data_IF_804047220132
#
_entry.id   IF_804047220132
#
_cell.length_a   1.000
_cell.length_b   1.000
_cell.length_c   1.000
_cell.angle_alpha   90.00
_cell.angle_beta   90.00
_cell.angle_gamma   90.00
#
_symmetry.space_group_name_H-M   'P 1'
#
loop_
_entity.id
_entity.type
_entity.pdbx_description
1 polymer ?
#
# COMPACT_ATOMS: atom_id res chain seq x y z
N UNK A 1 14.89 14.10 2.45
CA UNK A 1 13.85 13.76 1.96
C UNK A 1 12.77 13.29 2.65
N UNK A 2 11.90 13.68 1.61
CA UNK A 2 10.15 13.42 3.18
C UNK A 2 10.42 12.10 3.67
N UNK A 3 9.77 11.99 5.06
CA UNK A 3 9.48 11.17 6.28
C UNK A 3 8.72 10.30 5.39
N UNK A 4 8.69 8.64 5.11
CA UNK A 4 7.91 8.04 5.14
C UNK A 4 7.91 7.20 6.37
N UNK A 5 6.47 7.15 6.51
CA UNK A 5 6.19 6.67 7.89
C UNK A 5 4.59 5.81 7.76
N UNK A 6 5.45 4.59 7.41
CA UNK A 6 4.34 3.29 7.19
C UNK A 6 3.87 2.22 8.82
N UNK A 7 2.84 1.96 8.84
CA UNK A 7 2.55 1.01 9.99
C UNK A 7 2.12 -0.43 9.25
N UNK A 8 2.37 -1.67 9.44
CA UNK A 8 1.82 -2.52 8.38
C UNK A 8 1.97 -3.43 10.03
N UNK A 9 1.04 -4.50 9.38
CA UNK A 9 0.23 -5.63 10.70
C UNK A 9 0.42 -6.77 9.74
N UNK A 10 0.60 -8.19 10.81
CA UNK A 10 0.49 -9.41 10.11
C UNK A 10 -0.10 -10.02 11.27
N UNK A 11 -0.89 -11.20 11.50
CA UNK A 11 -1.85 -11.72 12.24
C UNK A 11 -1.70 -13.07 11.09
N UNK A 12 -1.08 -14.10 12.03
CA UNK A 12 -0.95 -15.29 11.92
C UNK A 12 -1.68 -16.15 12.98
N UNK A 13 -2.90 -17.20 12.57
CA UNK A 13 -3.60 -18.38 13.47
C UNK A 13 -3.07 -19.21 13.27
N UNK A 14 -3.18 -20.56 13.44
CA UNK A 14 -3.45 -21.62 13.43
C UNK A 14 -4.28 -22.06 14.19
N UNK A 15 -4.79 -23.29 13.63
CA UNK A 15 -6.27 -23.60 13.67
C UNK A 15 -5.81 -25.79 13.89
N UNK A 16 -5.65 -26.26 15.29
CA UNK A 16 -5.87 -27.67 14.41
C UNK A 16 -7.06 -28.10 14.89
N UNK A 17 -7.68 -29.14 13.79
CA UNK A 17 -8.81 -29.49 13.23
C UNK A 17 -8.45 -30.81 13.64
N UNK A 18 -8.47 -32.08 14.24
CA UNK A 18 -8.46 -33.47 14.06
C UNK A 18 -6.73 -33.81 13.30
N UNK A 19 -6.98 -34.29 12.29
CA UNK A 19 -5.90 -34.39 11.51
C UNK A 19 -5.34 -33.40 10.47
N UNK A 20 -5.66 -32.19 10.43
CA UNK A 20 -5.60 -31.26 9.44
C UNK A 20 -5.39 -29.87 10.16
N UNK A 21 -4.45 -29.33 9.95
CA UNK A 21 -4.03 -28.29 10.49
C UNK A 21 -4.20 -26.63 9.16
N UNK A 22 -4.81 -26.05 9.63
CA UNK A 22 -5.38 -24.46 9.55
C UNK A 22 -4.75 -23.40 9.70
N UNK A 23 -3.95 -23.03 9.09
CA UNK A 23 -3.20 -21.83 8.89
C UNK A 23 -3.75 -20.42 8.04
N UNK A 24 -4.46 -19.87 8.95
CA UNK A 24 -4.97 -18.26 8.51
C UNK A 24 -4.12 -17.41 8.61
N UNK A 25 -3.79 -16.49 7.66
CA UNK A 25 -2.88 -15.05 7.70
C UNK A 25 -3.73 -13.93 7.08
N UNK A 26 -3.70 -12.91 8.15
CA UNK A 26 -4.14 -11.16 7.51
C UNK A 26 -2.70 -10.49 7.69
N UNK A 27 -2.35 -9.61 6.58
CA UNK A 27 -1.80 -9.01 6.41
C UNK A 27 -2.46 -7.59 5.88
N UNK A 28 -2.15 -6.45 6.44
CA UNK A 28 -2.37 -5.37 6.50
C UNK A 28 -1.18 -4.48 6.29
N UNK A 29 -1.08 -4.15 4.92
CA UNK A 29 -0.11 -2.88 4.58
C UNK A 29 -0.32 -1.80 4.82
N UNK A 30 0.25 -0.75 5.48
CA UNK A 30 0.08 1.19 5.32
C UNK A 30 -0.91 0.87 6.04
N UNK A 31 -1.52 0.58 7.60
CA UNK A 31 -2.58 0.55 8.22
C UNK A 31 -3.72 1.69 8.48
N UNK A 32 -2.93 3.01 8.12
CA UNK A 32 -3.16 4.69 8.61
C UNK A 32 -3.33 4.98 6.92
N UNK A 33 -3.27 4.11 6.24
CA UNK A 33 -3.81 4.87 5.13
C UNK A 33 -2.95 5.89 4.37
N UNK A 34 -1.64 6.45 4.72
CA UNK A 34 -0.75 7.38 4.75
C UNK A 34 -0.49 7.19 3.97
N UNK A 35 -0.49 9.13 2.94
CA UNK A 35 -0.22 9.00 1.75
C UNK A 35 1.99 8.89 1.69
N UNK A 36 2.11 8.43 1.35
CA UNK A 36 3.88 8.06 0.90
C UNK A 36 4.23 8.71 -0.13
N UNK A 37 4.52 9.88 0.01
CA UNK A 37 5.65 10.37 -1.43
C UNK A 37 6.56 10.25 -1.53
N UNK A 38 7.02 9.45 -2.93
CA UNK A 38 8.30 9.01 -3.04
C UNK A 38 8.86 10.55 -4.13
N UNK A 39 7.90 11.28 -5.12
CA UNK A 39 8.41 11.99 -6.10
C UNK A 39 7.73 13.48 -5.57
N UNK A 40 8.31 14.69 -5.55
CA UNK A 40 7.35 16.14 -5.56
C UNK A 40 8.21 16.59 -6.43
N UNK A 41 7.25 17.27 -7.78
CA UNK A 41 8.47 18.48 -8.26
C UNK A 41 8.00 19.50 -7.30
N UNK A 42 9.64 19.83 -7.71
CA UNK A 42 9.41 21.28 -7.03
C UNK A 42 8.84 22.69 -7.41
N UNK A 43 7.80 22.58 -8.58
CA UNK A 43 7.16 24.02 -9.07
C UNK A 43 5.85 23.62 -8.45
N UNK A 44 5.34 22.48 -8.11
CA UNK A 44 3.98 22.41 -7.84
C UNK A 44 3.75 21.92 -6.36
N UNK A 45 4.64 21.09 -5.96
CA UNK A 45 4.43 20.62 -4.75
C UNK A 45 3.26 19.50 -4.29
N UNK A 46 2.29 19.23 -5.60
CA UNK A 46 1.70 17.91 -5.10
C UNK A 46 2.45 16.51 -5.88
N UNK A 47 2.26 15.62 -4.79
CA UNK A 47 2.60 14.44 -5.28
C UNK A 47 1.79 13.97 -5.96
N UNK A 48 0.69 14.59 -6.20
CA UNK A 48 0.07 13.85 -7.50
C UNK A 48 0.00 13.80 -8.89
N UNK A 49 0.92 14.94 -9.37
CA UNK A 49 0.96 15.71 -10.18
C UNK A 49 1.92 15.25 -10.98
N UNK A 50 1.74 14.76 -12.47
CA UNK A 50 2.78 14.44 -13.19
C UNK A 50 3.81 15.61 -13.78
N UNK A 51 3.93 16.73 -13.43
CA UNK A 51 4.63 17.87 -13.54
C UNK A 51 4.50 18.33 -15.03
N UNK A 52 5.16 19.68 -15.03
CA UNK A 52 4.87 21.00 -15.74
C UNK A 52 5.52 20.49 -17.71
N UNK A 53 6.10 18.96 -17.87
CA UNK A 53 5.97 18.40 -18.84
C UNK A 53 5.25 17.91 -18.93
N UNK A 54 4.39 17.35 -18.47
CA UNK A 54 3.00 16.88 -18.59
C UNK A 54 2.19 16.99 -20.10
N UNK A 55 1.91 16.30 -20.76
CA UNK A 55 1.24 16.39 -22.26
C UNK A 55 -0.54 16.48 -21.74
N UNK A 56 -0.78 16.06 -20.90
CA UNK A 56 -2.28 16.05 -20.07
C UNK A 56 -2.61 17.04 -19.76
N UNK A 57 -4.13 17.61 -19.97
CA UNK A 57 -5.12 18.63 -19.44
C UNK A 57 -5.00 18.11 -17.86
N UNK A 58 -4.60 19.26 -16.90
CA UNK A 58 -3.90 19.57 -15.45
C UNK A 58 -5.46 18.12 -14.84
N UNK A 59 -6.34 18.13 -15.68
CA UNK A 59 -7.69 17.26 -15.09
C UNK A 59 -7.09 15.92 -15.14
N UNK A 60 -6.18 15.72 -15.56
CA UNK A 60 -5.32 14.40 -16.27
C UNK A 60 -3.76 14.12 -15.94
N UNK A 61 -3.12 14.99 -14.60
CA UNK A 61 -2.16 15.02 -14.33
C UNK A 61 -1.86 14.04 -12.97
N UNK A 62 -3.12 13.95 -12.89
CA UNK A 62 -2.89 12.53 -11.61
C UNK A 62 -2.16 11.43 -12.02
N UNK A 63 -0.60 11.27 -11.15
CA UNK A 63 0.04 10.71 -11.44
C UNK A 63 0.57 9.23 -10.48
N UNK A 64 -0.19 8.40 -10.06
CA UNK A 64 -0.08 7.55 -9.33
C UNK A 64 1.44 7.28 -8.94
N UNK A 65 2.50 7.26 -9.44
CA UNK A 65 4.03 6.87 -9.59
C UNK A 65 4.61 7.58 -8.69
N UNK A 66 4.16 8.59 -8.36
CA UNK A 66 5.27 9.54 -7.58
C UNK A 66 4.40 9.70 -5.95
N UNK A 67 3.40 8.43 -5.50
CA UNK A 67 2.98 7.82 -4.16
C UNK A 67 3.33 6.64 -4.10
N UNK A 68 3.68 6.14 -2.69
CA UNK A 68 3.66 4.33 -3.00
C UNK A 68 2.20 3.94 -2.37
N UNK A 69 2.25 2.30 -2.32
CA UNK A 69 1.00 1.71 -2.08
C UNK A 69 0.01 2.16 -0.92
N UNK A 70 -0.60 2.40 -1.38
CA UNK A 70 -1.75 2.79 -0.26
C UNK A 70 -2.30 1.45 0.41
N UNK A 71 -3.16 1.49 1.40
CA UNK A 71 -3.30 0.45 2.15
C UNK A 71 -3.73 -0.71 1.49
N UNK A 72 -3.27 -1.74 1.60
CA UNK A 72 -3.71 -3.32 0.85
C UNK A 72 -3.77 -4.00 2.08
N UNK A 73 -4.99 -4.69 1.94
CA UNK A 73 -5.41 -6.02 2.67
C UNK A 73 -5.31 -7.11 2.21
N UNK A 74 -4.45 -8.22 3.11
CA UNK A 74 -4.02 -9.56 1.93
C UNK A 74 -4.63 -10.34 2.86
N UNK A 75 -5.06 -11.51 3.15
CA UNK A 75 -6.32 -12.41 3.73
C UNK A 75 -5.76 -13.62 2.76
N UNK A 76 -5.18 -14.70 3.83
CA UNK A 76 -5.42 -16.59 2.75
C UNK A 76 -5.39 -17.51 4.49
N UNK A 77 -5.89 -18.82 3.64
CA UNK A 77 -5.84 -19.73 4.32
C UNK A 77 -5.39 -20.53 4.19
N UNK A 78 -4.07 -21.31 4.67
CA UNK A 78 -3.17 -22.52 4.00
C UNK A 78 -3.55 -24.05 5.23
N UNK A 79 -4.21 -25.11 4.15
CA UNK A 79 -4.42 -25.96 4.83
C UNK A 79 -3.42 -27.54 4.59
N UNK A 80 -3.13 -28.03 5.96
CA UNK A 80 -2.14 -29.13 5.67
C UNK A 80 -2.46 -30.37 6.46
N UNK A 81 -2.35 -31.57 5.55
CA UNK A 81 -2.93 -32.57 5.66
C UNK A 81 -1.58 -33.59 5.93
#
# INVERSE_FOLDING_TARGET
>A
KPWVNQVDLRLNKRFNLFDADIDWYLRVENIFDHINVLRVWTQTGDPWDAGDTSIQSNDRQANPENVDIRRTVRTGIVFRF
#
